data_IF_640294124663
#
_entry.id   IF_640294124663
#
_cell.length_a   1.000
_cell.length_b   1.000
_cell.length_c   1.000
_cell.angle_alpha   90.00
_cell.angle_beta   90.00
_cell.angle_gamma   90.00
#
_symmetry.space_group_name_H-M   'P 1'
#
loop_
_entity.id
_entity.type
_entity.pdbx_description
1 polymer ?
#
# COMPACT_ATOMS: atom_id res chain seq x y z
N UNK A 1 -2.68 -24.57 14.01
CA UNK A 1 -3.19 -22.92 14.07
C UNK A 1 -3.06 -22.52 12.58
N UNK A 2 -4.80 -22.61 13.12
CA UNK A 2 -5.73 -22.18 11.53
C UNK A 2 -5.58 -20.99 10.85
N UNK A 3 -5.31 -20.63 9.23
CA UNK A 3 -5.56 -19.59 8.84
C UNK A 3 -7.24 -19.03 8.92
N UNK A 4 -7.77 -19.35 9.16
CA UNK A 4 -9.26 -18.73 9.17
C UNK A 4 -9.61 -18.14 11.01
N UNK A 5 -8.32 -18.86 11.54
CA UNK A 5 -8.79 -18.61 13.07
C UNK A 5 -7.94 -16.64 13.09
N UNK A 6 -6.99 -16.66 12.41
CA UNK A 6 -6.32 -15.56 12.33
C UNK A 6 -6.82 -14.14 10.87
N UNK A 7 -7.73 -14.78 9.99
CA UNK A 7 -8.30 -14.58 8.84
C UNK A 7 -8.04 -12.92 9.16
N UNK A 8 -8.57 -11.82 9.94
CA UNK A 8 -8.13 -10.42 10.21
C UNK A 8 -7.16 -10.68 10.52
N UNK A 9 -5.94 -11.15 10.87
CA UNK A 9 -4.72 -10.71 10.75
C UNK A 9 -4.27 -10.59 9.14
N UNK A 10 -4.36 -12.04 8.61
CA UNK A 10 -3.41 -12.09 7.35
C UNK A 10 -4.22 -11.09 5.72
N UNK A 11 -5.31 -11.57 6.08
CA UNK A 11 -6.43 -10.94 5.14
C UNK A 11 -5.83 -9.52 4.91
N UNK A 12 -6.10 -8.18 5.40
CA UNK A 12 -5.72 -7.23 5.51
C UNK A 12 -3.87 -6.67 5.16
N UNK A 13 -3.36 -7.73 6.14
CA UNK A 13 -1.91 -7.85 5.87
C UNK A 13 -1.40 -7.98 4.11
N UNK A 14 -1.92 -8.74 3.61
CA UNK A 14 -2.05 -9.25 2.45
C UNK A 14 -2.79 -8.07 1.52
N UNK A 15 -3.61 -7.90 1.23
CA UNK A 15 -4.25 -6.37 1.05
C UNK A 15 -3.17 -5.20 1.02
N UNK A 16 -3.48 -4.84 1.85
CA UNK A 16 -1.45 -3.82 2.15
C UNK A 16 -0.55 -3.94 1.28
N UNK A 17 0.35 -5.33 1.59
CA UNK A 17 1.03 -6.08 0.99
C UNK A 17 0.84 -5.55 -0.86
N UNK A 18 -0.25 -6.45 -1.26
CA UNK A 18 -0.47 -6.33 -2.46
C UNK A 18 -0.55 -4.86 -3.23
N UNK A 19 -1.23 -3.47 -2.49
CA UNK A 19 -1.43 -2.24 -2.86
C UNK A 19 -0.04 -1.75 -2.70
N UNK A 20 0.95 -2.40 -1.35
CA UNK A 20 2.76 -1.43 -1.57
C UNK A 20 3.15 -2.34 -2.57
N UNK A 21 2.63 -3.19 -3.22
CA UNK A 21 3.76 -3.89 -4.45
C UNK A 21 3.29 -3.27 -5.51
N UNK A 22 1.93 -2.78 -5.35
CA UNK A 22 1.41 -2.34 -6.92
C UNK A 22 2.15 -0.92 -7.12
N UNK A 23 2.01 -0.19 -5.91
CA UNK A 23 2.40 1.08 -6.08
C UNK A 23 4.25 0.93 -5.61
N UNK A 24 5.16 0.38 -5.81
CA UNK A 24 6.48 0.02 -6.33
C UNK A 24 6.28 -0.55 -7.66
N UNK A 25 5.89 -1.24 -8.25
CA UNK A 25 5.22 -1.92 -9.55
C UNK A 25 5.41 -0.67 -10.52
N UNK A 26 4.39 0.46 -10.00
CA UNK A 26 4.14 1.52 -10.68
C UNK A 26 5.28 2.58 -11.13
N UNK A 27 5.84 2.94 -9.62
CA UNK A 27 6.62 3.57 -9.49
C UNK A 27 7.58 2.93 -10.86
N UNK A 28 8.46 1.46 -10.60
CA UNK A 28 9.72 1.16 -11.13
C UNK A 28 9.16 1.27 -12.58
N UNK A 29 7.59 0.92 -13.37
CA UNK A 29 7.44 1.15 -14.14
C UNK A 29 7.13 2.07 -14.81
N UNK A 30 7.25 3.59 -14.16
CA UNK A 30 6.93 5.01 -14.66
C UNK A 30 8.43 5.46 -14.99
N UNK A 31 9.50 4.38 -14.47
CA UNK A 31 10.94 4.90 -15.05
C UNK A 31 11.22 4.34 -16.41
N UNK A 32 10.83 3.21 -16.85
CA UNK A 32 10.87 2.61 -18.14
C UNK A 32 9.52 2.86 -19.65
N UNK A 33 8.10 3.53 -18.61
CA UNK A 33 7.30 3.92 -19.78
C UNK A 33 6.57 5.41 -19.23
N UNK A 34 6.74 5.86 -20.67
CA UNK A 34 5.76 7.15 -20.45
C UNK A 34 4.77 7.39 -19.88
N UNK A 35 4.07 8.12 -18.96
CA UNK A 35 2.77 8.22 -18.75
C UNK A 35 1.81 8.40 -19.82
N UNK A 36 1.47 8.24 -20.45
CA UNK A 36 0.91 8.76 -21.63
C UNK A 36 0.61 7.40 -22.34
N UNK A 37 1.24 6.35 -22.04
CA UNK A 37 1.16 5.17 -22.43
C UNK A 37 -0.09 4.21 -22.44
N UNK A 38 -1.07 4.12 -23.70
CA UNK A 38 -2.50 3.27 -23.66
C UNK A 38 -2.18 2.14 -23.01
N UNK A 39 -1.32 1.29 -22.54
CA UNK A 39 -0.92 0.14 -22.06
C UNK A 39 -1.93 -0.74 -20.65
N UNK A 40 -2.75 -1.96 -21.11
CA UNK A 40 -3.38 -1.59 -20.23
C UNK A 40 -2.87 -2.35 -18.76
N UNK A 41 -1.56 -2.90 -18.87
CA UNK A 41 -0.99 -3.23 -17.48
C UNK A 41 -0.66 -1.68 -16.58
N UNK A 42 -0.76 -0.61 -17.22
CA UNK A 42 -0.26 0.77 -16.72
C UNK A 42 -1.69 1.26 -16.24
N UNK A 43 -2.47 1.04 -17.10
CA UNK A 43 -4.01 1.69 -16.59
C UNK A 43 -4.58 0.59 -15.70
N UNK A 44 -4.16 -0.58 -15.26
CA UNK A 44 -4.38 -1.62 -14.02
C UNK A 44 -3.96 -0.87 -12.66
N UNK A 45 -2.71 -0.61 -13.22
CA UNK A 45 -1.51 -0.47 -12.22
C UNK A 45 -2.13 1.46 -11.41
N UNK A 46 -2.30 2.24 -12.33
CA UNK A 46 -2.70 3.26 -11.90
C UNK A 46 -4.05 3.13 -10.94
N UNK A 47 -5.38 2.61 -11.60
CA UNK A 47 -6.65 1.76 -11.42
C UNK A 47 -6.19 1.94 -9.36
N UNK A 48 -5.80 0.95 -9.29
CA UNK A 48 -5.55 0.20 -7.92
C UNK A 48 -4.76 1.13 -7.08
N UNK A 49 -3.56 2.27 -7.54
CA UNK A 49 -2.90 3.24 -6.90
C UNK A 49 -3.17 4.75 -6.75
N UNK A 50 -4.24 4.61 -7.55
CA UNK A 50 -4.62 6.38 -7.55
C UNK A 50 -5.34 6.39 -6.36
N UNK A 51 -6.60 5.65 -6.21
CA UNK A 51 -6.82 6.14 -4.82
C UNK A 51 -6.18 6.41 -3.58
N UNK A 52 -5.24 5.52 -3.81
CA UNK A 52 -3.90 5.71 -2.58
C UNK A 52 -3.43 6.87 -2.75
N UNK A 53 -3.06 6.99 -3.94
CA UNK A 53 -1.99 8.30 -4.07
C UNK A 53 -2.56 9.75 -3.79
N UNK A 54 -4.36 9.17 -4.16
CA UNK A 54 -5.22 10.59 -4.03
C UNK A 54 -5.04 10.84 -2.40
N UNK A 55 -5.06 9.77 -1.57
CA UNK A 55 -5.43 10.15 0.04
C UNK A 55 -3.89 10.60 0.88
N UNK A 56 -2.89 10.06 0.22
CA UNK A 56 -1.50 10.67 0.66
C UNK A 56 -1.03 11.85 0.16
N UNK A 57 -2.14 12.50 -1.41
CA UNK A 57 -2.14 13.75 -1.69
C UNK A 57 -2.39 14.77 -0.51
N UNK A 58 -3.37 14.22 0.12
CA UNK A 58 -4.51 15.11 1.32
C UNK A 58 -3.87 15.10 2.17
N UNK A 59 -2.71 14.54 2.49
CA UNK A 59 -1.89 14.73 3.85
C UNK A 59 -0.62 15.40 3.15
N UNK A 60 -0.32 14.96 2.19
CA UNK A 60 1.25 15.61 2.02
C UNK A 60 0.87 17.00 0.59
N UNK A 61 1.91 17.93 1.48
CA UNK A 61 1.63 19.58 0.59
C UNK A 61 1.92 19.42 -0.94
N UNK A 62 1.13 19.97 -1.73
CA UNK A 62 0.87 20.31 -2.78
C UNK A 62 2.24 20.74 -3.74
N UNK A 63 3.75 21.27 -3.31
CA UNK A 63 4.62 21.22 -3.49
C UNK A 63 5.55 20.31 -3.78
N UNK A 64 5.15 19.29 -3.52
CA UNK A 64 6.00 17.80 -3.80
C UNK A 64 5.57 17.62 -5.10
N UNK A 65 6.51 16.57 -6.04
CA UNK A 65 6.16 16.15 -7.69
C UNK A 65 5.30 14.96 -6.99
N UNK A 66 4.37 14.75 -8.46
CA UNK A 66 3.87 13.47 -7.97
C UNK A 66 4.79 11.70 -7.87
N UNK A 67 5.97 11.44 -8.17
CA UNK A 67 6.32 11.04 -7.75
C UNK A 67 7.25 10.83 -6.23
N UNK A 68 7.28 12.02 -5.67
CA UNK A 68 7.73 11.93 -3.99
C UNK A 68 5.92 11.74 -3.96
N UNK A 69 4.74 12.11 -4.16
CA UNK A 69 3.95 11.56 -3.41
C UNK A 69 3.89 9.85 -3.67
N UNK A 70 4.09 9.15 -4.37
CA UNK A 70 4.02 7.79 -4.77
C UNK A 70 4.93 7.39 -3.94
N UNK A 71 6.12 7.51 -3.58
CA UNK A 71 7.10 7.33 -2.75
C UNK A 71 6.41 7.44 -1.12
N UNK A 72 6.13 8.28 -0.85
CA UNK A 72 5.22 8.96 0.32
C UNK A 72 3.98 7.83 0.82
N UNK A 73 3.66 7.71 -0.48
CA UNK A 73 2.41 6.59 -0.28
C UNK A 73 3.00 4.90 -0.12
N UNK A 74 4.02 4.72 -0.20
CA UNK A 74 4.91 3.33 0.34
C UNK A 74 5.01 3.82 1.80
N UNK A 75 5.93 4.92 1.85
CA UNK A 75 6.18 5.55 3.16
C UNK A 75 4.57 4.84 3.98
N UNK A 76 3.53 5.35 4.04
CA UNK A 76 2.63 5.58 4.55
C UNK A 76 1.48 4.19 4.54
N UNK A 77 2.08 3.31 3.32
CA UNK A 77 1.74 1.97 3.65
C UNK A 77 2.06 1.04 4.96
N UNK A 78 3.82 1.40 4.79
CA UNK A 78 4.50 0.92 5.90
C UNK A 78 4.04 1.17 6.99
N UNK A 79 3.80 2.48 7.92
CA UNK A 79 3.19 3.03 8.65
C UNK A 79 2.10 2.47 9.11
N UNK A 80 1.23 2.43 8.09
CA UNK A 80 0.07 1.78 8.33
C UNK A 80 -0.06 0.40 8.77
N UNK A 81 1.00 -0.86 7.78
CA UNK A 81 1.09 -1.42 8.35
C UNK A 81 1.62 -2.23 9.84
N UNK A 82 2.35 -0.83 10.26
CA UNK A 82 3.56 -1.04 11.58
C UNK A 82 2.15 -0.74 12.34
N UNK A 83 1.51 0.34 12.45
CA UNK A 83 -0.08 0.62 13.48
C UNK A 83 -0.49 -0.68 13.22
N UNK A 84 -1.65 -0.96 11.95
CA UNK A 84 -2.31 -2.45 11.86
C UNK A 84 -1.70 -3.60 13.41
N UNK A 85 -0.72 -3.61 13.08
CA UNK A 85 0.54 -4.97 13.36
C UNK A 85 0.62 -4.35 15.08
N UNK A 86 0.98 -3.20 15.72
CA UNK A 86 0.65 -2.48 16.72
C UNK A 86 -0.87 -2.43 17.83
N UNK A 87 -2.04 -2.38 17.17
CA UNK A 87 -2.88 -2.44 17.07
C UNK A 87 -3.50 -3.56 17.32
N UNK A 88 -3.14 -4.99 17.06
CA UNK A 88 -3.69 -6.25 16.97
C UNK A 88 -2.97 -6.27 18.08
N UNK A 89 -1.54 -6.33 18.62
CA UNK A 89 -0.91 -6.80 19.63
C UNK A 89 -1.42 -5.97 20.63
N UNK A 90 -1.73 -4.78 20.58
CA UNK A 90 -2.56 -4.04 22.19
C UNK A 90 -3.69 -4.34 22.35
N UNK A 91 -4.43 -4.88 21.55
CA UNK A 91 -5.86 -5.73 21.64
C UNK A 91 -5.77 -7.18 22.16
N UNK A 92 -4.53 -7.82 22.30
CA UNK A 92 -4.83 -9.10 22.57
C UNK A 92 -5.04 -10.26 21.88
N UNK A 93 -4.69 -9.61 20.59
CA UNK A 93 -5.63 -10.50 19.34
C UNK A 93 -4.16 -11.15 18.61
N UNK A 94 -3.14 -10.66 19.23
CA UNK A 94 -1.29 -11.13 18.23
C UNK A 94 -1.46 -12.61 18.87
N UNK A 95 -1.21 -13.39 17.70
CA UNK A 95 -0.97 -14.88 18.55
C UNK A 95 -0.40 -15.10 19.61
N UNK A 96 -0.10 -14.99 20.78
CA UNK A 96 0.36 -15.76 22.30
C UNK A 96 0.53 -17.01 21.62
N UNK A 97 1.52 -17.39 21.60
CA UNK A 97 1.69 -18.75 21.74
C UNK A 97 1.32 -19.47 23.18
N UNK A 98 0.25 -19.91 23.07
CA UNK A 98 0.09 -21.00 24.04
C UNK A 98 0.76 -22.28 23.72
#
# INVERSE_FOLDING_TARGET
MNFWSYWYFHIPNFVLAAIMYTLIGRLVLGFFVPENWDNYIWRFFRLVTDPFVKLVRFVTPQVLSHTVVVVFGILWLMAFRLVYLVTLINLGLGPSSS
#
